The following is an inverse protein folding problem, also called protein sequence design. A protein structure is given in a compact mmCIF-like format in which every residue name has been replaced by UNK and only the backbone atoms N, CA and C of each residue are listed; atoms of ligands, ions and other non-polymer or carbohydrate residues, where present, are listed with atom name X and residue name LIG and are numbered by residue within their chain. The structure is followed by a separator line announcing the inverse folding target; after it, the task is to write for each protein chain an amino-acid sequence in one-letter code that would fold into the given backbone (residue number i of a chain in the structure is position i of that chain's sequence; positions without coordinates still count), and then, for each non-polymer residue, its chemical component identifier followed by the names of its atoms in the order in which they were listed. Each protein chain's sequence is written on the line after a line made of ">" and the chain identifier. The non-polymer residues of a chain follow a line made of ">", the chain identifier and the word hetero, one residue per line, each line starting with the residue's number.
data_IF_643344559051
#
_entry.id   IF_643344559051
#
_cell.length_a   1.000
_cell.length_b   1.000
_cell.length_c   1.000
_cell.angle_alpha   90.00
_cell.angle_beta   90.00
_cell.angle_gamma   90.00
#
_symmetry.space_group_name_H-M   'P 1'
#
loop_
_entity.id
_entity.type
_entity.pdbx_description
1 polymer ?
2 non-polymer ?
3 water ?
#
# COMPACT_ATOMS: atom_id res chain seq x y z
N UNK A 3 26.27 10.03 0.24
CA UNK A 3 26.00 9.32 -1.00
C UNK A 3 26.31 7.83 -0.84
N UNK A 4 25.99 7.03 -1.85
CA UNK A 4 26.24 5.59 -1.77
C UNK A 4 26.19 4.89 -3.12
N UNK A 5 26.13 3.55 -3.07
CA UNK A 5 26.10 2.71 -4.27
C UNK A 5 24.75 2.55 -4.97
N UNK A 6 23.76 3.33 -4.57
CA UNK A 6 22.45 3.23 -5.22
C UNK A 6 22.30 4.37 -6.24
N UNK A 7 23.28 5.27 -6.23
CA UNK A 7 23.28 6.41 -7.14
C UNK A 7 23.54 6.09 -8.59
N UNK A 8 22.82 6.77 -9.48
CA UNK A 8 23.02 6.61 -10.92
C UNK A 8 23.05 8.00 -11.53
N UNK A 9 23.69 8.15 -12.70
CA UNK A 9 23.77 9.45 -13.36
C UNK A 9 22.37 9.83 -13.82
N UNK A 10 22.00 11.09 -13.61
CA UNK A 10 20.69 11.59 -14.02
C UNK A 10 20.52 11.37 -15.54
N UNK A 11 21.61 11.56 -16.26
CA UNK A 11 21.63 11.42 -17.70
C UNK A 11 21.25 10.03 -18.22
N UNK A 12 21.27 9.03 -17.35
CA UNK A 12 20.92 7.67 -17.78
C UNK A 12 19.40 7.41 -17.84
N UNK A 13 18.64 8.38 -17.35
CA UNK A 13 17.18 8.25 -17.30
C UNK A 13 16.42 9.13 -18.28
N UNK A 14 15.51 8.53 -19.02
CA UNK A 14 14.69 9.28 -19.95
C UNK A 14 13.25 9.21 -19.45
N UNK A 15 12.76 10.30 -18.87
CA UNK A 15 11.38 10.36 -18.38
C UNK A 15 10.53 10.49 -19.63
N UNK A 16 9.39 9.84 -19.65
CA UNK A 16 8.54 9.88 -20.84
C UNK A 16 7.10 10.29 -20.60
N UNK A 17 6.35 9.44 -19.92
CA UNK A 17 4.94 9.70 -19.65
C UNK A 17 4.75 10.01 -18.18
N UNK A 18 3.78 10.85 -17.87
CA UNK A 18 3.48 11.14 -16.47
C UNK A 18 2.30 10.24 -16.17
N UNK A 19 2.51 9.25 -15.31
CA UNK A 19 1.48 8.29 -14.94
C UNK A 19 0.47 8.88 -13.97
N UNK A 20 0.98 9.71 -13.06
CA UNK A 20 0.14 10.34 -12.06
C UNK A 20 0.93 11.38 -11.30
N UNK A 21 0.45 11.75 -10.13
CA UNK A 21 1.12 12.78 -9.35
C UNK A 21 0.58 12.91 -7.94
N UNK A 22 1.49 13.08 -6.98
CA UNK A 22 1.10 13.25 -5.60
C UNK A 22 1.45 14.69 -5.21
N UNK A 23 0.93 15.16 -4.07
CA UNK A 23 1.23 16.53 -3.64
C UNK A 23 2.74 16.73 -3.46
N UNK A 24 3.43 15.66 -3.08
CA UNK A 24 4.88 15.69 -2.87
C UNK A 24 5.61 15.09 -4.08
N UNK A 25 5.60 15.80 -5.21
CA UNK A 25 6.27 15.31 -6.39
C UNK A 25 5.39 14.88 -7.55
N UNK A 26 5.74 13.77 -8.20
CA UNK A 26 5.00 13.22 -9.34
C UNK A 26 5.52 11.82 -9.64
N UNK A 27 4.89 11.12 -10.58
CA UNK A 27 5.32 9.77 -10.99
C UNK A 27 5.34 9.68 -12.52
N UNK A 28 6.53 9.39 -13.06
CA UNK A 28 6.75 9.26 -14.50
C UNK A 28 7.18 7.86 -14.94
N UNK A 29 6.85 7.50 -16.16
CA UNK A 29 7.30 6.23 -16.71
C UNK A 29 8.52 6.67 -17.52
N UNK A 30 9.54 5.83 -17.59
CA UNK A 30 10.71 6.20 -18.35
C UNK A 30 11.59 5.01 -18.64
N UNK A 31 12.84 5.28 -19.01
CA UNK A 31 13.82 4.24 -19.31
C UNK A 31 15.12 4.53 -18.58
N UNK A 32 15.85 3.49 -18.25
CA UNK A 32 17.10 3.58 -17.53
C UNK A 32 18.17 2.96 -18.41
N UNK A 33 19.25 3.71 -18.65
CA UNK A 33 20.36 3.26 -19.49
C UNK A 33 19.79 2.77 -20.79
N UNK A 34 18.74 3.45 -21.26
CA UNK A 34 18.09 3.10 -22.50
C UNK A 34 17.33 1.77 -22.54
N UNK A 35 17.84 0.74 -21.86
CA UNK A 35 17.20 -0.57 -21.89
C UNK A 35 16.08 -0.85 -20.89
N UNK A 36 16.23 -0.40 -19.64
CA UNK A 36 15.23 -0.69 -18.63
C UNK A 36 14.08 0.32 -18.52
N UNK A 37 12.85 -0.17 -18.63
CA UNK A 37 11.69 0.69 -18.50
C UNK A 37 11.43 0.78 -17.00
N UNK A 38 11.44 1.99 -16.46
CA UNK A 38 11.23 2.18 -15.03
C UNK A 38 10.15 3.22 -14.70
N UNK A 39 9.93 3.41 -13.41
CA UNK A 39 8.97 4.38 -12.91
C UNK A 39 9.79 5.26 -11.98
N UNK A 40 9.67 6.57 -12.13
CA UNK A 40 10.43 7.52 -11.32
C UNK A 40 9.52 8.45 -10.53
N UNK A 41 9.84 8.64 -9.26
CA UNK A 41 9.07 9.54 -8.41
C UNK A 41 10.01 10.71 -8.15
N UNK A 42 9.58 11.90 -8.57
CA UNK A 42 10.41 13.09 -8.43
C UNK A 42 9.95 14.01 -7.30
N UNK A 43 10.89 14.80 -6.80
CA UNK A 43 10.61 15.74 -5.73
C UNK A 43 10.43 17.13 -6.33
N UNK A 44 9.22 17.67 -6.22
CA UNK A 44 8.97 19.02 -6.70
C UNK A 44 9.65 19.87 -5.65
N UNK A 45 10.59 20.74 -6.07
CA UNK A 45 11.36 21.63 -5.20
C UNK A 45 10.67 22.33 -4.00
N UNK A 46 9.34 22.35 -3.98
CA UNK A 46 8.63 23.01 -2.89
C UNK A 46 8.14 22.17 -1.72
N UNK A 47 7.16 21.31 -2.02
CA UNK A 47 6.47 20.44 -1.06
C UNK A 47 7.17 19.91 0.23
N UNK A 48 8.46 19.64 0.18
CA UNK A 48 9.17 19.14 1.38
C UNK A 48 10.69 19.05 1.23
N UNK A 49 11.37 18.87 2.36
CA UNK A 49 12.83 18.78 2.39
C UNK A 49 13.34 17.48 1.78
N UNK A 50 14.37 17.57 0.92
CA UNK A 50 15.00 16.44 0.22
C UNK A 50 15.36 15.26 1.13
N UNK A 51 15.80 15.56 2.34
CA UNK A 51 16.17 14.53 3.31
C UNK A 51 14.98 13.59 3.55
N UNK A 52 13.79 14.19 3.66
CA UNK A 52 12.54 13.48 3.91
C UNK A 52 12.07 12.62 2.73
N UNK A 53 12.15 13.17 1.51
CA UNK A 53 11.74 12.44 0.31
C UNK A 53 12.57 11.16 0.23
N UNK A 54 13.85 11.29 0.57
CA UNK A 54 14.78 10.18 0.56
C UNK A 54 14.56 9.12 1.63
N UNK A 55 13.96 9.50 2.76
CA UNK A 55 13.71 8.54 3.83
C UNK A 55 13.00 7.32 3.26
N UNK A 56 12.12 7.55 2.29
CA UNK A 56 11.38 6.48 1.67
C UNK A 56 12.28 5.49 0.93
N UNK A 57 13.23 6.03 0.17
CA UNK A 57 14.15 5.20 -0.58
C UNK A 57 15.01 4.35 0.36
N UNK A 58 15.51 4.99 1.42
CA UNK A 58 16.35 4.32 2.39
C UNK A 58 15.66 3.06 2.89
N UNK A 59 14.39 3.19 3.24
CA UNK A 59 13.58 2.08 3.71
C UNK A 59 13.62 0.99 2.63
N UNK A 60 13.41 1.39 1.38
CA UNK A 60 13.43 0.45 0.29
C UNK A 60 14.79 -0.17 0.05
N UNK A 61 15.85 0.51 0.48
CA UNK A 61 17.20 -0.03 0.34
C UNK A 61 17.28 -1.24 1.24
N UNK A 62 16.51 -1.21 2.32
CA UNK A 62 16.52 -2.29 3.28
C UNK A 62 15.36 -3.24 3.08
N UNK A 63 14.32 -2.76 2.42
CA UNK A 63 13.15 -3.60 2.19
C UNK A 63 13.13 -4.14 0.78
N UNK A 64 13.44 -5.41 0.65
CA UNK A 64 13.49 -6.06 -0.66
C UNK A 64 12.64 -7.35 -0.64
N UNK A 65 11.51 -7.32 -1.33
CA UNK A 65 10.60 -8.47 -1.41
C UNK A 65 9.82 -8.43 -2.71
N UNK A 66 9.61 -9.60 -3.31
CA UNK A 66 8.88 -9.72 -4.57
C UNK A 66 7.47 -9.10 -4.58
N UNK A 67 6.88 -8.90 -3.41
CA UNK A 67 5.54 -8.30 -3.32
C UNK A 67 5.58 -6.86 -2.87
N UNK A 68 6.76 -6.27 -2.97
CA UNK A 68 6.97 -4.87 -2.61
C UNK A 68 7.61 -4.31 -3.84
N UNK A 69 7.19 -3.13 -4.28
CA UNK A 69 7.79 -2.51 -5.46
C UNK A 69 9.29 -2.52 -5.22
N UNK A 70 10.05 -2.76 -6.29
CA UNK A 70 11.48 -2.84 -6.16
C UNK A 70 12.27 -1.60 -6.54
N UNK A 71 13.13 -1.21 -5.62
CA UNK A 71 14.01 -0.08 -5.79
C UNK A 71 15.13 -0.43 -6.76
N UNK A 72 15.28 0.42 -7.77
CA UNK A 72 16.32 0.24 -8.76
C UNK A 72 17.49 1.15 -8.50
N UNK A 73 17.22 2.44 -8.42
CA UNK A 73 18.28 3.41 -8.18
C UNK A 73 17.75 4.75 -7.70
N UNK A 74 18.69 5.62 -7.34
CA UNK A 74 18.35 6.95 -6.83
C UNK A 74 19.27 8.05 -7.40
N UNK A 75 18.73 9.26 -7.45
CA UNK A 75 19.44 10.44 -7.91
C UNK A 75 19.08 11.44 -6.81
N UNK A 76 19.88 11.43 -5.75
CA UNK A 76 19.65 12.30 -4.59
C UNK A 76 19.95 13.78 -4.78
N UNK A 77 20.35 14.15 -5.99
CA UNK A 77 20.62 15.54 -6.29
C UNK A 77 19.28 16.09 -6.77
N UNK A 78 18.74 17.02 -5.98
CA UNK A 78 17.45 17.63 -6.29
C UNK A 78 17.50 18.30 -7.67
N UNK A 79 16.47 18.09 -8.51
CA UNK A 79 15.26 17.30 -8.26
C UNK A 79 15.57 15.83 -8.00
N UNK A 80 15.19 15.39 -6.81
CA UNK A 80 15.42 14.02 -6.39
C UNK A 80 14.55 13.06 -7.20
N UNK A 81 15.17 12.01 -7.71
CA UNK A 81 14.46 11.00 -8.46
C UNK A 81 14.54 9.69 -7.70
N UNK A 82 13.44 8.95 -7.68
CA UNK A 82 13.45 7.65 -7.04
C UNK A 82 13.01 6.69 -8.15
N UNK A 83 13.92 5.80 -8.53
CA UNK A 83 13.67 4.84 -9.61
C UNK A 83 13.34 3.44 -9.09
N UNK A 84 12.24 2.89 -9.59
CA UNK A 84 11.80 1.56 -9.21
C UNK A 84 11.34 0.80 -10.42
N UNK A 85 10.95 -0.46 -10.20
CA UNK A 85 10.43 -1.29 -11.27
C UNK A 85 9.16 -0.61 -11.77
N UNK A 86 8.63 -1.11 -12.88
CA UNK A 86 7.43 -0.52 -13.45
C UNK A 86 6.27 -1.50 -13.33
N UNK A 87 5.14 -1.01 -12.85
CA UNK A 87 3.94 -1.83 -12.70
C UNK A 87 3.02 -1.41 -13.82
N UNK A 88 2.78 -2.32 -14.76
CA UNK A 88 1.97 -2.08 -15.94
C UNK A 88 0.52 -1.62 -15.82
N UNK A 89 -0.11 -1.82 -14.66
CA UNK A 89 -1.50 -1.44 -14.51
C UNK A 89 -1.84 -0.35 -13.49
N UNK A 90 -0.81 0.12 -12.78
CA UNK A 90 -1.04 1.20 -11.82
C UNK A 90 -1.63 0.81 -10.50
N UNK A 91 -2.21 1.78 -9.81
CA UNK A 91 -2.83 1.52 -8.51
C UNK A 91 -3.99 0.55 -8.63
N UNK A 92 -4.09 -0.32 -7.63
CA UNK A 92 -5.14 -1.31 -7.53
C UNK A 92 -6.50 -0.62 -7.48
N UNK A 93 -6.55 0.50 -6.78
CA UNK A 93 -7.79 1.25 -6.63
C UNK A 93 -8.41 1.56 -7.98
N UNK A 94 -7.67 2.31 -8.82
CA UNK A 94 -8.16 2.67 -10.15
C UNK A 94 -8.53 1.43 -10.94
N UNK A 95 -7.65 0.45 -10.92
CA UNK A 95 -7.85 -0.82 -11.61
C UNK A 95 -9.22 -1.43 -11.25
N UNK A 96 -9.56 -1.36 -9.97
CA UNK A 96 -10.81 -1.89 -9.46
C UNK A 96 -12.00 -1.07 -9.94
N UNK A 97 -11.87 0.24 -9.83
CA UNK A 97 -12.94 1.13 -10.24
C UNK A 97 -13.06 1.14 -11.75
N UNK A 98 -12.04 0.61 -12.42
CA UNK A 98 -12.01 0.55 -13.86
C UNK A 98 -12.86 -0.56 -14.48
N UNK A 99 -12.84 -0.61 -15.80
CA UNK A 99 -13.59 -1.61 -16.55
C UNK A 99 -13.08 -3.04 -16.34
N UNK A 100 -11.77 -3.24 -16.39
CA UNK A 100 -11.18 -4.57 -16.19
C UNK A 100 -11.50 -5.08 -14.79
N UNK A 101 -11.56 -4.14 -13.84
CA UNK A 101 -11.87 -4.48 -12.47
C UNK A 101 -13.30 -4.97 -12.28
N UNK A 102 -14.22 -4.54 -13.13
CA UNK A 102 -15.59 -4.97 -12.97
C UNK A 102 -15.85 -6.44 -13.29
N UNK A 103 -14.93 -7.07 -14.00
CA UNK A 103 -15.11 -8.48 -14.34
C UNK A 103 -14.37 -9.42 -13.40
N UNK A 104 -13.69 -8.82 -12.43
CA UNK A 104 -12.92 -9.60 -11.48
C UNK A 104 -13.81 -10.41 -10.56
N UNK A 105 -13.45 -11.66 -10.35
CA UNK A 105 -14.23 -12.53 -9.51
C UNK A 105 -13.55 -12.78 -8.19
N UNK A 106 -14.36 -13.15 -7.21
CA UNK A 106 -13.92 -13.44 -5.84
C UNK A 106 -12.52 -14.08 -5.75
N UNK A 107 -12.29 -15.17 -6.49
CA UNK A 107 -10.98 -15.83 -6.46
C UNK A 107 -9.82 -14.92 -6.86
N UNK A 108 -10.03 -14.10 -7.89
CA UNK A 108 -8.99 -13.20 -8.34
C UNK A 108 -8.72 -12.20 -7.24
N UNK A 109 -9.79 -11.64 -6.69
CA UNK A 109 -9.73 -10.67 -5.59
C UNK A 109 -8.95 -11.23 -4.41
N UNK A 110 -9.30 -12.44 -3.96
CA UNK A 110 -8.63 -13.09 -2.83
C UNK A 110 -7.17 -13.36 -3.15
N UNK A 111 -6.89 -13.73 -4.39
CA UNK A 111 -5.54 -14.00 -4.83
C UNK A 111 -4.68 -12.76 -4.60
N UNK A 112 -5.22 -11.62 -5.03
CA UNK A 112 -4.55 -10.34 -4.89
C UNK A 112 -4.36 -9.99 -3.43
N UNK A 113 -5.36 -10.30 -2.62
CA UNK A 113 -5.28 -10.03 -1.20
C UNK A 113 -4.15 -10.88 -0.63
N UNK A 114 -4.07 -12.12 -1.09
CA UNK A 114 -3.06 -13.04 -0.63
C UNK A 114 -1.67 -12.48 -0.87
N UNK A 115 -1.47 -11.86 -2.04
CA UNK A 115 -0.17 -11.30 -2.38
C UNK A 115 0.22 -10.14 -1.49
N UNK A 116 -0.73 -9.22 -1.32
CA UNK A 116 -0.53 -8.04 -0.48
C UNK A 116 -0.17 -8.51 0.90
N UNK A 117 -0.89 -9.53 1.37
CA UNK A 117 -0.64 -10.11 2.68
C UNK A 117 0.79 -10.67 2.74
N UNK A 118 1.26 -11.24 1.64
CA UNK A 118 2.61 -11.80 1.58
C UNK A 118 3.64 -10.70 1.76
N UNK A 119 3.46 -9.60 1.04
CA UNK A 119 4.37 -8.48 1.16
C UNK A 119 4.40 -8.01 2.61
N UNK A 120 3.21 -7.89 3.19
CA UNK A 120 3.08 -7.44 4.57
C UNK A 120 3.62 -8.43 5.61
N UNK A 121 3.60 -9.71 5.29
CA UNK A 121 4.13 -10.72 6.20
C UNK A 121 5.64 -10.50 6.29
N UNK A 122 6.22 -9.99 5.21
CA UNK A 122 7.65 -9.70 5.16
C UNK A 122 7.96 -8.49 6.04
N UNK A 123 7.26 -7.39 5.80
CA UNK A 123 7.41 -6.14 6.56
C UNK A 123 7.25 -6.46 8.04
N UNK A 124 6.30 -7.34 8.32
CA UNK A 124 6.03 -7.79 9.66
C UNK A 124 7.29 -8.40 10.25
N UNK A 125 7.73 -9.56 9.75
CA UNK A 125 8.93 -10.17 10.31
C UNK A 125 10.18 -9.30 10.24
N UNK A 126 10.13 -8.24 9.44
CA UNK A 126 11.26 -7.31 9.32
C UNK A 126 11.16 -6.17 10.34
N UNK A 127 10.11 -6.22 11.15
CA UNK A 127 9.84 -5.23 12.19
C UNK A 127 9.66 -3.79 11.74
N UNK A 128 8.96 -3.62 10.64
CA UNK A 128 8.68 -2.29 10.13
C UNK A 128 7.16 -2.14 10.15
N UNK A 129 6.71 -0.91 9.98
CA UNK A 129 5.30 -0.62 9.97
C UNK A 129 5.14 0.31 8.77
N UNK A 130 4.25 -0.04 7.84
CA UNK A 130 4.00 0.77 6.66
C UNK A 130 3.27 2.07 7.01
N UNK A 131 2.11 1.92 7.65
CA UNK A 131 1.30 3.05 8.11
C UNK A 131 0.38 3.72 7.08
N UNK A 132 0.52 3.37 5.81
CA UNK A 132 -0.31 3.99 4.79
C UNK A 132 -0.83 2.90 3.86
N UNK A 133 -1.39 1.86 4.45
CA UNK A 133 -1.90 0.73 3.70
C UNK A 133 -3.36 0.87 3.27
N UNK A 134 -3.56 1.09 1.97
CA UNK A 134 -4.90 1.20 1.37
C UNK A 134 -4.75 0.82 -0.11
N UNK A 135 -5.85 0.50 -0.77
CA UNK A 135 -5.83 0.09 -2.18
C UNK A 135 -5.07 1.07 -3.09
N UNK A 136 -5.14 2.36 -2.79
CA UNK A 136 -4.45 3.35 -3.59
C UNK A 136 -2.93 3.14 -3.59
N UNK A 137 -2.41 2.50 -2.55
CA UNK A 137 -0.98 2.25 -2.44
C UNK A 137 -0.50 0.88 -2.94
N UNK A 138 -1.37 0.17 -3.65
CA UNK A 138 -1.01 -1.14 -4.21
C UNK A 138 -0.90 -0.99 -5.72
N UNK A 139 0.15 -1.55 -6.30
CA UNK A 139 0.37 -1.48 -7.73
C UNK A 139 0.19 -2.84 -8.39
N UNK A 140 -0.52 -2.84 -9.50
CA UNK A 140 -0.81 -4.06 -10.26
C UNK A 140 0.10 -4.16 -11.47
N UNK A 141 0.92 -5.19 -11.49
CA UNK A 141 1.80 -5.39 -12.62
C UNK A 141 1.08 -6.33 -13.55
N UNK A 142 1.82 -6.96 -14.44
CA UNK A 142 1.22 -7.90 -15.38
C UNK A 142 0.82 -9.16 -14.61
N UNK A 143 -0.27 -9.79 -15.03
CA UNK A 143 -0.73 -11.03 -14.42
C UNK A 143 -1.38 -10.88 -13.04
N UNK A 144 -2.07 -9.77 -12.84
CA UNK A 144 -2.74 -9.49 -11.59
C UNK A 144 -1.77 -9.68 -10.42
N UNK A 145 -0.54 -9.28 -10.65
CA UNK A 145 0.49 -9.36 -9.64
C UNK A 145 0.39 -8.02 -8.92
N UNK A 146 0.42 -8.04 -7.59
CA UNK A 146 0.31 -6.82 -6.82
C UNK A 146 1.52 -6.59 -5.92
N UNK A 147 2.03 -5.37 -5.97
CA UNK A 147 3.17 -4.98 -5.16
C UNK A 147 2.68 -3.87 -4.24
N UNK A 148 3.35 -3.75 -3.11
CA UNK A 148 3.02 -2.74 -2.11
C UNK A 148 3.96 -1.56 -2.30
N UNK A 149 3.40 -0.36 -2.46
CA UNK A 149 4.22 0.85 -2.64
C UNK A 149 4.03 1.85 -1.49
N UNK A 150 4.67 3.01 -1.60
CA UNK A 150 4.58 4.07 -0.61
C UNK A 150 5.06 3.83 0.80
N UNK A 151 6.38 3.87 0.95
CA UNK A 151 7.01 3.67 2.24
C UNK A 151 7.43 5.02 2.77
N UNK A 152 6.68 6.06 2.42
CA UNK A 152 6.97 7.40 2.88
C UNK A 152 6.73 7.49 4.37
N UNK A 153 5.90 6.58 4.88
CA UNK A 153 5.58 6.55 6.30
C UNK A 153 6.15 5.30 6.95
N UNK A 154 6.80 4.45 6.15
CA UNK A 154 7.40 3.24 6.66
C UNK A 154 8.44 3.61 7.71
N UNK A 155 8.26 3.07 8.89
CA UNK A 155 9.14 3.36 10.00
C UNK A 155 9.40 2.04 10.69
N UNK A 156 10.61 1.85 11.18
CA UNK A 156 10.91 0.63 11.91
C UNK A 156 10.28 0.93 13.26
N UNK A 157 9.67 -0.07 13.89
CA UNK A 157 9.06 0.16 15.18
C UNK A 157 10.18 0.31 16.21
N UNK A 158 10.50 1.57 16.55
CA UNK A 158 11.57 1.91 17.50
C UNK A 158 11.56 1.04 18.76
N UNK A 170 -3.33 11.99 8.72
CA UNK A 170 -3.40 10.58 8.32
C UNK A 170 -4.68 10.19 7.61
N UNK A 171 -4.62 9.10 6.82
CA UNK A 171 -5.81 8.63 6.09
C UNK A 171 -6.71 7.89 7.11
N UNK A 172 -7.31 8.69 8.01
CA UNK A 172 -8.16 8.20 9.08
C UNK A 172 -9.06 6.99 8.83
N UNK A 173 -9.76 6.96 7.69
CA UNK A 173 -10.63 5.82 7.39
C UNK A 173 -9.92 4.46 7.29
N UNK A 174 -8.59 4.49 7.16
CA UNK A 174 -7.75 3.29 7.05
C UNK A 174 -6.91 3.06 8.29
N UNK A 175 -6.77 4.09 9.10
CA UNK A 175 -5.94 4.02 10.30
C UNK A 175 -6.63 3.40 11.49
N UNK A 176 -5.93 2.49 12.16
CA UNK A 176 -6.47 1.84 13.36
C UNK A 176 -6.70 2.95 14.37
N UNK A 177 -7.80 2.89 15.14
CA UNK A 177 -8.11 3.92 16.14
C UNK A 177 -6.99 4.23 17.14
N UNK A 178 -6.40 3.22 17.76
CA UNK A 178 -5.32 3.47 18.71
C UNK A 178 -4.17 4.27 18.07
N UNK A 179 -3.99 4.09 16.77
CA UNK A 179 -2.93 4.77 16.02
C UNK A 179 -3.34 6.20 15.69
N UNK A 180 -4.56 6.35 15.18
CA UNK A 180 -5.10 7.65 14.83
C UNK A 180 -5.22 8.55 16.06
N UNK A 181 -5.66 7.95 17.16
CA UNK A 181 -5.86 8.65 18.43
C UNK A 181 -4.65 8.89 19.33
N UNK A 182 -3.84 7.86 19.51
CA UNK A 182 -2.70 7.96 20.42
C UNK A 182 -1.34 7.83 19.76
N UNK A 183 -1.34 7.62 18.45
CA UNK A 183 -0.09 7.48 17.73
C UNK A 183 0.58 6.12 17.84
N UNK A 184 -0.08 5.17 18.47
CA UNK A 184 0.52 3.85 18.59
C UNK A 184 0.49 3.15 17.23
N UNK A 185 1.56 3.26 16.48
CA UNK A 185 1.63 2.59 15.20
C UNK A 185 2.46 1.34 15.38
N UNK A 186 1.81 0.20 15.15
CA UNK A 186 2.45 -1.09 15.27
C UNK A 186 2.00 -1.84 14.03
N UNK A 187 2.59 -2.99 13.76
CA UNK A 187 2.18 -3.76 12.59
C UNK A 187 0.69 -4.12 12.71
N UNK A 188 0.18 -4.12 13.94
CA UNK A 188 -1.23 -4.41 14.21
C UNK A 188 -2.14 -3.31 13.65
N UNK A 189 -1.70 -2.04 13.70
CA UNK A 189 -2.51 -0.96 13.15
C UNK A 189 -2.54 -1.13 11.62
N UNK A 190 -1.53 -1.81 11.08
CA UNK A 190 -1.46 -2.08 9.65
C UNK A 190 -2.45 -3.19 9.31
N UNK A 191 -2.57 -4.17 10.21
CA UNK A 191 -3.51 -5.28 10.04
C UNK A 191 -4.90 -4.65 9.96
N UNK A 192 -5.10 -3.62 10.76
CA UNK A 192 -6.36 -2.91 10.76
C UNK A 192 -6.57 -2.34 9.35
N UNK A 193 -5.58 -1.58 8.88
CA UNK A 193 -5.63 -0.96 7.55
C UNK A 193 -5.94 -1.98 6.46
N UNK A 194 -5.40 -3.18 6.63
CA UNK A 194 -5.60 -4.26 5.68
C UNK A 194 -7.05 -4.71 5.61
N UNK A 195 -7.69 -4.86 6.76
CA UNK A 195 -9.08 -5.28 6.80
C UNK A 195 -9.90 -4.30 6.02
N UNK A 196 -9.51 -3.03 6.08
CA UNK A 196 -10.19 -1.95 5.37
C UNK A 196 -9.92 -2.11 3.88
N UNK A 197 -8.68 -2.43 3.55
CA UNK A 197 -8.30 -2.67 2.18
C UNK A 197 -9.18 -3.77 1.62
N UNK A 198 -9.46 -4.77 2.44
CA UNK A 198 -10.31 -5.89 2.06
C UNK A 198 -11.70 -5.47 1.61
N UNK A 199 -12.23 -4.40 2.21
CA UNK A 199 -13.54 -3.92 1.84
C UNK A 199 -13.43 -3.29 0.46
N UNK A 200 -12.32 -2.60 0.20
CA UNK A 200 -12.12 -1.99 -1.10
C UNK A 200 -12.08 -3.07 -2.19
N UNK A 201 -11.31 -4.12 -1.96
CA UNK A 201 -11.24 -5.20 -2.94
C UNK A 201 -12.64 -5.77 -3.17
N UNK A 202 -13.31 -6.17 -2.10
CA UNK A 202 -14.64 -6.74 -2.18
C UNK A 202 -15.79 -5.80 -2.62
N UNK A 203 -15.53 -4.49 -2.67
CA UNK A 203 -16.57 -3.56 -3.10
C UNK A 203 -16.22 -2.92 -4.43
N UNK A 204 -15.18 -3.44 -5.08
CA UNK A 204 -14.71 -2.93 -6.37
C UNK A 204 -14.21 -1.49 -6.23
N UNK A 205 -13.54 -1.24 -5.12
CA UNK A 205 -12.97 0.07 -4.88
C UNK A 205 -13.85 1.13 -4.24
N UNK A 206 -14.98 0.76 -3.67
CA UNK A 206 -15.85 1.76 -3.05
C UNK A 206 -15.22 2.33 -1.78
N UNK A 207 -15.61 3.55 -1.43
CA UNK A 207 -15.04 4.24 -0.27
C UNK A 207 -15.50 3.66 1.06
N UNK A 208 -14.56 3.47 2.00
CA UNK A 208 -14.86 2.93 3.33
C UNK A 208 -15.79 3.90 4.04
N UNK A 209 -16.67 3.38 4.88
CA UNK A 209 -17.61 4.21 5.64
C UNK A 209 -18.27 5.28 4.78
N UNK A 210 -19.14 4.88 3.86
CA UNK A 210 -19.85 5.78 2.95
C UNK A 210 -20.71 6.82 3.69
N UNK A 211 -20.62 8.08 3.25
CA UNK A 211 -21.39 9.14 3.87
C UNK A 211 -20.82 9.65 5.17
N UNK A 212 -19.74 9.02 5.63
CA UNK A 212 -19.10 9.40 6.86
C UNK A 212 -17.91 10.31 6.67
N UNK A 213 -17.77 11.27 7.58
CA UNK A 213 -16.66 12.21 7.56
C UNK A 213 -15.63 11.73 8.59
N UNK A 214 -14.48 12.40 8.62
CA UNK A 214 -13.40 12.03 9.54
C UNK A 214 -13.84 11.77 10.97
N UNK A 215 -14.09 12.84 11.71
CA UNK A 215 -14.50 12.78 13.12
C UNK A 215 -15.62 11.77 13.42
N UNK A 216 -16.57 11.70 12.50
CA UNK A 216 -17.69 10.78 12.60
C UNK A 216 -17.22 9.32 12.61
N UNK A 217 -16.40 8.97 11.61
CA UNK A 217 -15.87 7.61 11.48
C UNK A 217 -15.24 7.22 12.80
N UNK A 218 -14.31 8.03 13.27
CA UNK A 218 -13.59 7.78 14.50
C UNK A 218 -14.52 7.53 15.67
N UNK A 219 -15.48 8.42 15.84
CA UNK A 219 -16.44 8.32 16.93
C UNK A 219 -17.20 7.00 16.83
N UNK A 220 -17.59 6.65 15.62
CA UNK A 220 -18.32 5.41 15.38
C UNK A 220 -17.53 4.17 15.76
N UNK A 221 -16.32 4.08 15.21
CA UNK A 221 -15.43 2.97 15.48
C UNK A 221 -15.16 2.84 16.97
N UNK A 222 -14.89 3.97 17.64
CA UNK A 222 -14.63 3.92 19.07
C UNK A 222 -15.85 3.41 19.81
N UNK A 223 -17.03 3.69 19.26
CA UNK A 223 -18.27 3.22 19.89
C UNK A 223 -18.54 1.77 19.49
N UNK A 224 -17.60 1.16 18.79
CA UNK A 224 -17.75 -0.23 18.39
C UNK A 224 -18.35 -0.48 17.03
N UNK A 225 -18.49 0.57 16.21
CA UNK A 225 -19.06 0.40 14.89
C UNK A 225 -18.03 -0.22 13.96
N UNK A 226 -18.47 -1.18 13.15
CA UNK A 226 -17.64 -1.85 12.16
C UNK A 226 -18.45 -1.92 10.87
N UNK A 227 -17.78 -1.89 9.72
CA UNK A 227 -18.52 -1.95 8.46
C UNK A 227 -19.22 -3.29 8.31
N UNK A 228 -20.45 -3.28 7.77
CA UNK A 228 -21.22 -4.51 7.59
C UNK A 228 -20.63 -5.33 6.44
N UNK A 229 -20.93 -6.63 6.44
CA UNK A 229 -20.44 -7.51 5.39
C UNK A 229 -20.90 -6.99 4.04
N UNK A 230 -19.96 -6.71 3.14
CA UNK A 230 -20.31 -6.20 1.80
C UNK A 230 -21.21 -7.19 1.07
N UNK A 231 -22.14 -6.69 0.23
CA UNK A 231 -22.99 -7.65 -0.47
C UNK A 231 -21.99 -8.26 -1.44
N UNK A 232 -22.22 -9.49 -1.90
CA UNK A 232 -21.27 -10.15 -2.81
C UNK A 232 -20.09 -10.66 -2.01
N UNK A 233 -19.96 -10.22 -0.77
CA UNK A 233 -18.85 -10.66 0.07
C UNK A 233 -19.31 -11.73 1.04
N UNK A 234 -18.56 -12.85 1.10
CA UNK A 234 -18.75 -14.05 1.95
C UNK A 234 -18.46 -13.72 3.40
N UNK A 235 -19.39 -14.06 4.29
CA UNK A 235 -19.25 -13.82 5.73
C UNK A 235 -17.89 -14.20 6.27
N UNK A 236 -17.41 -15.40 5.89
CA UNK A 236 -16.11 -15.91 6.35
C UNK A 236 -15.00 -14.89 6.09
N UNK A 237 -15.13 -14.17 4.99
CA UNK A 237 -14.16 -13.15 4.64
C UNK A 237 -14.42 -11.92 5.51
N UNK A 238 -15.70 -11.63 5.76
CA UNK A 238 -16.09 -10.51 6.59
C UNK A 238 -15.63 -10.77 8.02
N UNK A 239 -15.59 -12.05 8.39
CA UNK A 239 -15.16 -12.47 9.72
C UNK A 239 -13.70 -12.15 9.82
N UNK A 240 -13.00 -12.40 8.72
CA UNK A 240 -11.59 -12.14 8.63
C UNK A 240 -11.36 -10.66 8.83
N UNK A 241 -12.20 -9.84 8.19
CA UNK A 241 -12.11 -8.39 8.32
C UNK A 241 -12.30 -7.97 9.78
N UNK A 242 -13.18 -8.69 10.48
CA UNK A 242 -13.48 -8.39 11.89
C UNK A 242 -12.33 -8.68 12.83
N UNK A 243 -11.54 -9.68 12.48
CA UNK A 243 -10.37 -10.03 13.27
C UNK A 243 -9.37 -8.87 13.16
N UNK A 244 -9.28 -8.33 11.95
CA UNK A 244 -8.39 -7.20 11.66
C UNK A 244 -8.80 -5.97 12.43
N UNK A 245 -10.10 -5.76 12.50
CA UNK A 245 -10.68 -4.62 13.17
C UNK A 245 -10.94 -4.78 14.66
N UNK A 246 -10.38 -5.82 15.28
CA UNK A 246 -10.61 -5.98 16.70
C UNK A 246 -10.03 -4.77 17.43
N UNK A 247 -10.71 -4.34 18.49
CA UNK A 247 -10.28 -3.18 19.28
C UNK A 247 -8.93 -3.42 19.92
N UNK A 248 -8.73 -4.63 20.42
CA UNK A 248 -7.47 -4.98 21.06
C UNK A 248 -6.47 -5.33 20.01
N UNK A 249 -5.41 -4.51 19.88
CA UNK A 249 -4.34 -4.71 18.89
C UNK A 249 -3.78 -6.14 18.94
N UNK A 250 -3.64 -6.68 20.15
CA UNK A 250 -3.11 -8.03 20.32
C UNK A 250 -4.08 -9.11 19.83
N UNK A 251 -5.36 -8.78 19.74
CA UNK A 251 -6.37 -9.75 19.28
C UNK A 251 -6.45 -9.78 17.75
N UNK A 252 -5.75 -8.86 17.10
CA UNK A 252 -5.71 -8.81 15.65
C UNK A 252 -4.69 -9.83 15.16
N UNK A 253 -4.99 -10.50 14.04
CA UNK A 253 -4.15 -11.52 13.42
C UNK A 253 -2.81 -11.00 12.91
N UNK A 254 -1.88 -11.92 12.66
CA UNK A 254 -0.59 -11.53 12.11
C UNK A 254 -0.72 -11.73 10.61
N UNK A 255 0.04 -10.95 9.85
CA UNK A 255 0.00 -11.07 8.39
C UNK A 255 0.40 -12.47 7.91
N UNK A 256 1.28 -13.12 8.67
CA UNK A 256 1.71 -14.47 8.34
C UNK A 256 0.45 -15.35 8.29
N UNK A 257 -0.37 -15.21 9.31
CA UNK A 257 -1.60 -15.96 9.40
C UNK A 257 -2.53 -15.59 8.26
N UNK A 258 -2.86 -14.31 8.17
CA UNK A 258 -3.72 -13.80 7.12
C UNK A 258 -3.37 -14.41 5.79
N UNK A 259 -2.09 -14.32 5.46
CA UNK A 259 -1.56 -14.85 4.22
C UNK A 259 -1.87 -16.34 4.05
N UNK A 260 -1.48 -17.16 5.02
CA UNK A 260 -1.72 -18.59 4.98
C UNK A 260 -3.20 -18.83 4.75
N UNK A 261 -4.00 -18.13 5.55
CA UNK A 261 -5.44 -18.24 5.46
C UNK A 261 -5.99 -17.90 4.07
N UNK A 262 -5.61 -16.74 3.55
CA UNK A 262 -6.06 -16.28 2.25
C UNK A 262 -5.66 -17.22 1.10
N UNK A 263 -4.47 -17.79 1.21
CA UNK A 263 -3.99 -18.73 0.18
C UNK A 263 -4.81 -20.01 0.20
N UNK A 264 -5.15 -20.46 1.41
CA UNK A 264 -5.93 -21.65 1.60
C UNK A 264 -7.41 -21.44 1.35
N UNK A 265 -7.82 -20.18 1.19
CA UNK A 265 -9.23 -19.86 1.03
C UNK A 265 -10.10 -20.79 0.21
N UNK A 266 -9.77 -21.00 -1.06
CA UNK A 266 -10.55 -21.90 -1.90
C UNK A 266 -10.04 -23.33 -1.81
N UNK A 267 -10.31 -23.94 -0.66
CA UNK A 267 -9.93 -25.32 -0.33
C UNK A 267 -10.72 -25.80 0.89
X LIG B 1 5.30 2.46 -9.83
X LIG B 1 5.72 1.53 -10.70
X LIG B 1 4.80 1.54 -11.64
X LIG B 1 3.72 2.49 -11.45
X LIG B 1 2.56 2.94 -12.07
X LIG B 1 2.23 2.41 -13.25
X LIG B 1 1.85 3.89 -11.45
X LIG B 1 2.15 4.48 -10.28
X LIG B 1 3.26 4.09 -9.62
X LIG B 1 4.08 3.14 -10.14
X LIG B 1 5.96 2.87 -8.59
X LIG B 1 6.30 4.29 -8.53
X LIG B 1 7.01 4.59 -7.20
X LIG B 1 8.35 5.11 -7.23
X LIG B 1 9.04 5.40 -5.99
X LIG B 1 8.37 5.17 -4.74
X LIG B 1 7.03 4.64 -4.69
X LIG B 1 6.34 4.36 -5.91
X LIG B 1 6.43 4.43 -3.50
X LIG B 1 1.29 2.61 -14.05
X LIG B 1 1.06 1.96 -15.28
X LIG B 1 -0.02 2.32 -16.07
X LIG B 1 -0.89 3.35 -15.66
X LIG B 1 -0.69 4.02 -14.44
X LIG B 1 0.39 3.67 -13.63
X LIG B 1 -2.28 3.84 -16.70
X LIG B 1 -1.60 4.20 -18.04
X LIG B 1 -3.10 2.53 -16.72
X LIG B 1 -3.08 4.95 -16.08
X LIG B 1 1.30 5.52 -9.64
X LIG B 1 -0.19 5.05 -9.64
X LIG B 1 -1.06 6.22 -10.14
X LIG B 1 -0.12 7.39 -10.42
X LIG B 1 1.34 6.87 -10.37
#
# INVERSE_FOLDING_TARGET
>A
LAKDAWEIPRESLRLEVKLGQGCFGEVWMGTWNGTTRVAIKTLKPGTMSPEAFLQEAQVMKKLRHEKLVQLYAVVSEEPIYIVTEYMSKGSLLDFLKGETGKYLRLPQLVDMAAQIASGMAYVERMNYVHRDLRAANILVGENLVCKVADFGLARLIEDNEYTARQGAKFPIKWTAPEAALYGRFTIKSDVWSFGILLTELTTKGRVPYPGMVNREVLDQVERGYRMPCPPECPESLHDLMCQCWRKEPEERPTFEYLQAFLEDYFTSTEPQYQPGENL
>B hetero
1 HET N9A C8A N7A C5A C6A N6A N1A C2A N3A C4A C1A CT0 CT1 CT2 CT3 CT4 CT5 CT6 OH CR1 CR2 CR3 CR4 CR5 CR6 PA OA1 CA2 CA3 CS1 CS2 CS3 CS4 CS5
#
